data_IF_783219885359
#
_entry.id   IF_783219885359
#
_cell.length_a   1.000
_cell.length_b   1.000
_cell.length_c   1.000
_cell.angle_alpha   90.00
_cell.angle_beta   90.00
_cell.angle_gamma   90.00
#
_symmetry.space_group_name_H-M   'P 1'
#
loop_
_entity.id
_entity.type
_entity.pdbx_description
1 polymer ?
#
# COMPACT_ATOMS: atom_id res chain seq x y z
N UNK A 1 5.73 -16.45 10.88
CA UNK A 1 5.74 -15.59 11.44
C UNK A 1 4.69 -14.23 11.36
N UNK A 2 4.57 -13.95 11.88
CA UNK A 2 3.54 -12.43 12.12
C UNK A 2 3.88 -11.38 10.84
N UNK A 3 2.59 -11.11 10.32
CA UNK A 3 3.01 -9.88 9.49
C UNK A 3 3.02 -8.57 10.65
N UNK A 4 3.89 -7.23 10.07
CA UNK A 4 4.22 -6.18 10.84
C UNK A 4 2.88 -5.54 10.69
N UNK A 5 2.35 -4.16 11.67
CA UNK A 5 1.61 -3.35 11.30
C UNK A 5 2.38 -2.16 10.23
N UNK A 6 2.42 -1.82 9.73
CA UNK A 6 2.90 -0.57 8.76
C UNK A 6 2.21 0.45 8.53
N UNK A 7 2.64 1.69 8.61
CA UNK A 7 1.56 2.85 8.57
C UNK A 7 2.24 3.97 7.52
N UNK A 8 0.98 4.39 6.49
CA UNK A 8 1.88 5.36 5.56
C UNK A 8 1.08 5.84 5.63
N UNK A 9 1.17 7.31 4.92
CA UNK A 9 0.70 8.62 5.22
C UNK A 9 -0.11 8.50 3.60
N UNK A 10 -1.64 9.03 3.59
CA UNK A 10 -2.82 8.89 2.70
C UNK A 10 -2.34 10.06 1.86
N UNK A 11 -3.21 10.12 1.11
CA UNK A 11 -3.41 11.57 0.02
C UNK A 11 -3.75 12.49 0.65
N UNK A 12 -4.22 12.40 1.71
CA UNK A 12 -4.51 13.67 2.87
C UNK A 12 -3.61 13.96 3.93
N UNK A 13 -2.45 13.37 3.98
CA UNK A 13 -1.25 13.64 5.10
C UNK A 13 -1.72 13.13 6.25
N UNK A 14 -2.70 11.89 6.35
CA UNK A 14 -2.83 11.07 7.10
C UNK A 14 -2.50 9.57 7.81
N UNK A 15 -2.41 9.29 9.09
CA UNK A 15 -1.32 8.55 8.73
C UNK A 15 -2.58 6.81 8.75
N UNK A 16 -2.69 6.30 7.91
CA UNK A 16 -3.10 4.59 7.37
C UNK A 16 -2.19 3.48 7.97
N UNK A 17 -2.76 3.04 8.87
CA UNK A 17 -2.05 1.57 9.37
C UNK A 17 -2.49 0.28 8.30
N UNK A 18 -1.71 -0.23 7.73
CA UNK A 18 -1.63 -1.63 7.07
C UNK A 18 -1.33 -2.82 7.81
N UNK A 19 -2.30 -3.65 8.16
CA UNK A 19 -2.50 -4.27 9.38
C UNK A 19 -1.81 -5.61 8.22
N UNK A 20 -1.67 -6.05 7.03
CA UNK A 20 -0.75 -6.82 6.55
C UNK A 20 -0.75 -6.44 5.17
N UNK A 21 0.58 -6.31 4.81
CA UNK A 21 1.41 -5.22 3.73
C UNK A 21 1.09 -6.49 2.80
N UNK A 22 1.44 -7.51 3.29
CA UNK A 22 1.57 -8.72 1.83
C UNK A 22 -0.08 -8.63 1.23
N UNK A 23 -0.84 -8.35 1.74
CA UNK A 23 -2.39 -8.87 1.60
C UNK A 23 -2.60 -7.30 0.31
N UNK A 24 -2.29 -5.80 0.69
CA UNK A 24 -2.03 -4.80 0.10
C UNK A 24 -1.74 -4.52 -0.81
N UNK A 25 -0.33 -5.37 -0.96
CA UNK A 25 1.06 -5.21 -1.69
C UNK A 25 -0.11 -6.53 -3.06
N UNK A 26 -0.75 -7.47 -2.19
CA UNK A 26 -1.70 -8.34 -3.92
C UNK A 26 -2.43 -7.68 -4.69
N UNK A 27 -3.55 -6.68 -3.62
CA UNK A 27 -4.95 -5.76 -4.16
C UNK A 27 -3.77 -4.86 -5.01
N UNK A 28 -2.79 -4.46 -5.02
CA UNK A 28 -2.40 -3.53 -5.64
C UNK A 28 -2.25 -4.11 -7.11
N UNK A 29 -1.19 -5.63 -6.97
CA UNK A 29 -0.91 -6.09 -8.11
C UNK A 29 -2.16 -6.85 -9.67
N UNK A 30 -3.30 -7.16 -8.40
CA UNK A 30 -4.52 -7.19 -8.80
C UNK A 30 -5.56 -6.28 -9.89
N UNK A 31 -5.49 -5.15 -8.90
CA UNK A 31 -6.48 -4.12 -9.58
C UNK A 31 -5.69 -2.79 -9.88
N UNK A 32 -4.52 -2.05 -9.55
CA UNK A 32 -3.35 -1.08 -9.67
C UNK A 32 -2.61 -1.31 -10.07
N UNK A 33 -2.12 -2.27 -10.81
CA UNK A 33 -0.90 -2.62 -11.56
C UNK A 33 -0.34 -2.04 -12.60
N UNK A 34 -0.53 -1.34 -13.12
CA UNK A 34 -0.48 -0.07 -14.25
C UNK A 34 -1.28 1.42 -14.12
N UNK A 35 -0.01 2.20 -14.55
CA UNK A 35 -0.63 3.68 -14.78
C UNK A 35 -1.21 4.04 -13.32
N UNK A 36 -1.81 5.45 -13.28
CA UNK A 36 -2.06 5.81 -12.14
C UNK A 36 -3.93 5.85 -11.83
N UNK A 37 -3.85 5.56 -10.74
CA UNK A 37 -5.32 5.03 -10.13
C UNK A 37 -5.52 5.44 -8.51
N UNK A 38 -6.49 5.07 -7.87
CA UNK A 38 -7.40 5.63 -6.47
C UNK A 38 -7.32 4.22 -5.91
N UNK A 39 -6.63 3.90 -4.28
CA UNK A 39 -6.58 2.84 -4.04
C UNK A 39 -7.62 3.78 -2.65
N UNK A 40 -8.84 2.73 -2.44
CA UNK A 40 -9.01 3.68 -1.34
C UNK A 40 -9.27 2.34 -0.09
N UNK A 41 -8.73 2.18 1.57
CA UNK A 41 -8.44 1.67 2.13
C UNK A 41 -8.87 2.59 3.61
N UNK A 42 -10.00 1.58 4.10
CA UNK A 42 -10.48 2.19 5.39
C UNK A 42 -10.69 3.57 5.32
N UNK A 43 -11.28 4.16 4.48
CA UNK A 43 -11.77 5.78 4.47
C UNK A 43 -10.21 6.49 3.57
N UNK A 44 -9.05 5.98 3.95
CA UNK A 44 -8.28 6.39 3.87
C UNK A 44 -7.68 6.69 2.11
N UNK A 45 -7.45 7.47 1.38
CA UNK A 45 -7.11 7.56 -0.38
C UNK A 45 -5.86 7.14 -0.71
N UNK A 46 -5.31 6.22 -1.39
CA UNK A 46 -3.84 6.40 -1.89
C UNK A 46 -4.15 6.77 -3.72
N UNK A 47 -3.13 7.34 -4.09
CA UNK A 47 -2.87 8.02 -5.45
C UNK A 47 -1.69 6.69 -5.80
N UNK A 48 -2.30 5.58 -6.79
CA UNK A 48 -1.04 4.26 -7.14
C UNK A 48 -0.58 4.55 -8.25
N UNK A 49 0.72 5.04 -8.13
CA UNK A 49 1.20 5.19 -9.17
C UNK A 49 2.83 4.34 -9.17
N UNK A 50 3.36 4.71 -10.17
CA UNK A 50 4.96 3.90 -9.83
C UNK A 50 5.83 3.55 -8.66
N UNK A 51 5.53 4.91 -8.17
CA UNK A 51 6.68 5.54 -7.22
C UNK A 51 6.07 4.56 -5.77
N UNK A 52 4.45 4.99 -6.17
CA UNK A 52 3.77 4.07 -4.54
C UNK A 52 4.08 2.61 -5.05
N UNK A 53 3.72 1.85 -5.98
CA UNK A 53 4.06 0.88 -5.99
C UNK A 53 5.07 0.05 -5.93
N UNK A 54 6.36 0.82 -6.27
CA UNK A 54 7.93 0.84 -5.57
C UNK A 54 8.38 1.08 -3.89
N UNK A 55 7.30 1.78 -3.44
CA UNK A 55 7.38 1.87 -2.04
C UNK A 55 6.71 0.82 -1.40
N UNK A 56 5.86 0.44 -1.89
CA UNK A 56 5.09 -0.72 -1.10
C UNK A 56 5.92 -2.09 -1.52
N UNK A 57 6.56 -2.39 -2.58
CA UNK A 57 7.28 -3.64 -3.24
C UNK A 57 8.13 -3.46 -2.29
N UNK A 58 9.16 -2.63 -1.73
CA UNK A 58 10.38 -2.32 -0.60
C UNK A 58 9.50 -2.67 0.89
N UNK A 59 8.66 -2.10 0.73
CA UNK A 59 8.00 -2.62 2.23
C UNK A 59 7.57 -4.22 2.38
N UNK A 60 7.02 -4.58 1.14
CA UNK A 60 7.02 -5.99 1.59
C UNK A 60 8.56 -6.90 1.66
N UNK A 61 9.46 -6.43 0.59
CA UNK A 61 10.80 -7.12 1.05
C UNK A 61 11.28 -7.27 2.34
N UNK A 62 11.04 -6.04 2.52
CA UNK A 62 11.65 -5.93 4.38
C UNK A 62 10.85 -7.03 5.41
N UNK A 63 9.72 -7.39 5.25
CA UNK A 63 8.48 -7.97 5.77
C UNK A 63 9.15 -9.63 5.90
N UNK A 64 9.87 -9.88 4.73
CA UNK A 64 10.01 -11.00 3.87
C UNK A 64 11.00 -11.61 4.57
#
# INVERSE_FOLDING_TARGET
MKNKKITITDDNGKDCVIENIQTFHKHLQMFHKKGVSVHDENGHYFTVDDSFRQQIDELVDEQS
#
